data_IF_620695679031
#
_entry.id   IF_620695679031
#
_cell.length_a   1.000
_cell.length_b   1.000
_cell.length_c   1.000
_cell.angle_alpha   90.00
_cell.angle_beta   90.00
_cell.angle_gamma   90.00
#
_symmetry.space_group_name_H-M   'P 1'
#
loop_
_entity.id
_entity.type
_entity.pdbx_description
1 polymer ?
#
# COMPACT_ATOMS: atom_id res chain seq x y z
N UNK A 1 -12.86 -5.18 -10.63
CA UNK A 1 -12.45 -5.69 -9.23
C UNK A 1 -11.48 -6.60 -8.94
N UNK A 2 -11.90 -7.81 -9.65
CA UNK A 2 -11.71 -9.30 -9.66
C UNK A 2 -10.49 -9.58 -10.08
N UNK A 3 -10.04 -8.68 -11.52
CA UNK A 3 -8.85 -8.45 -12.22
C UNK A 3 -7.57 -8.55 -10.82
N UNK A 4 -7.89 -7.19 -10.32
CA UNK A 4 -7.06 -6.59 -9.38
C UNK A 4 -6.81 -7.05 -7.98
N UNK A 5 -7.60 -7.99 -7.20
CA UNK A 5 -7.89 -8.15 -6.91
C UNK A 5 -7.08 -9.91 -6.69
N UNK A 6 -7.30 -10.63 -7.98
CA UNK A 6 -6.47 -11.61 -8.51
C UNK A 6 -4.94 -11.50 -8.21
N UNK A 7 -4.49 -10.59 -8.77
CA UNK A 7 -2.86 -9.88 -9.06
C UNK A 7 -2.46 -9.84 -7.92
N UNK A 8 -3.03 -8.67 -7.15
CA UNK A 8 -2.32 -8.48 -5.91
C UNK A 8 -2.74 -9.70 -4.90
N UNK A 9 -3.40 -10.96 -4.73
CA UNK A 9 -3.39 -12.67 -3.81
C UNK A 9 -2.31 -12.86 -4.63
N UNK A 10 -1.80 -13.14 -5.70
CA UNK A 10 -1.03 -13.36 -6.55
C UNK A 10 0.64 -13.08 -6.84
N UNK A 11 0.68 -11.45 -6.19
CA UNK A 11 1.90 -11.44 -6.29
C UNK A 11 2.15 -11.77 -4.28
N UNK A 12 0.75 -11.85 -3.38
CA UNK A 12 1.32 -12.08 -2.33
C UNK A 12 2.04 -13.50 -2.21
N UNK A 13 0.57 -14.64 -2.61
CA UNK A 13 1.39 -15.64 -2.89
C UNK A 13 2.69 -15.96 -3.10
N UNK A 14 3.28 -15.49 -4.29
CA UNK A 14 4.67 -15.33 -4.89
C UNK A 14 5.56 -15.10 -3.90
N UNK A 15 5.46 -14.04 -3.32
CA UNK A 15 6.32 -13.51 -1.92
C UNK A 15 6.48 -14.47 -1.30
N UNK A 16 5.24 -15.21 -0.08
CA UNK A 16 5.28 -16.53 0.38
C UNK A 16 6.58 -17.56 -0.20
N UNK A 17 5.89 -17.62 -1.36
CA UNK A 17 6.80 -19.07 -2.12
C UNK A 17 8.56 -18.75 -2.13
N UNK A 18 8.56 -17.24 -2.79
CA UNK A 18 10.20 -17.01 -2.91
C UNK A 18 10.69 -16.69 -1.56
N UNK A 19 10.25 -16.79 -0.56
CA UNK A 19 10.33 -16.13 1.36
C UNK A 19 10.87 -17.69 1.87
N UNK A 20 10.13 -18.56 1.41
CA UNK A 20 9.98 -19.54 1.92
C UNK A 20 11.04 -21.17 1.08
N UNK A 21 11.13 -20.82 -0.42
CA UNK A 21 11.95 -22.10 -1.07
C UNK A 21 13.13 -21.05 -1.56
N UNK A 22 13.67 -19.75 -1.93
CA UNK A 22 14.58 -19.50 -3.10
C UNK A 22 15.59 -18.76 -1.99
N UNK A 23 16.00 -18.66 -0.61
CA UNK A 23 16.70 -18.32 0.77
C UNK A 23 17.66 -17.25 0.13
N UNK A 24 16.53 -15.64 -0.37
CA UNK A 24 17.19 -14.69 -0.37
C UNK A 24 17.80 -14.53 -1.31
N UNK A 25 18.82 -15.22 -2.06
CA UNK A 25 19.47 -14.65 -3.48
C UNK A 25 18.84 -13.86 -4.35
N UNK A 26 17.18 -13.67 -4.37
CA UNK A 26 16.62 -13.12 -5.89
C UNK A 26 16.58 -11.57 -5.41
N UNK A 27 17.33 -10.47 -4.98
CA UNK A 27 16.70 -9.24 -4.88
C UNK A 27 15.99 -8.38 -5.90
N UNK A 28 16.29 -8.87 -7.17
CA UNK A 28 15.78 -8.23 -8.48
C UNK A 28 14.30 -8.78 -8.23
N UNK A 29 13.95 -9.92 -7.86
CA UNK A 29 12.65 -10.49 -7.46
C UNK A 29 11.49 -10.15 -6.73
N UNK A 30 12.70 -9.60 -5.97
CA UNK A 30 12.10 -8.98 -4.61
C UNK A 30 10.97 -7.72 -4.87
N UNK A 31 11.87 -6.98 -5.77
CA UNK A 31 11.95 -5.28 -6.42
C UNK A 31 10.24 -6.07 -7.25
N UNK A 32 10.58 -6.66 -8.38
CA UNK A 32 9.40 -7.17 -9.48
C UNK A 32 7.87 -7.45 -8.37
N UNK A 33 8.28 -8.28 -7.91
CA UNK A 33 6.96 -8.68 -7.12
C UNK A 33 6.40 -7.58 -6.06
N UNK A 34 7.27 -6.83 -5.45
CA UNK A 34 6.91 -5.59 -4.75
C UNK A 34 6.00 -4.53 -5.56
N UNK A 35 6.48 -3.92 -7.07
CA UNK A 35 6.40 -3.03 -7.79
C UNK A 35 5.08 -3.90 -8.83
N UNK A 36 4.64 -5.25 -9.21
CA UNK A 36 3.86 -5.76 -9.98
C UNK A 36 2.36 -5.67 -8.62
N UNK A 37 2.63 -6.26 -7.31
CA UNK A 37 1.60 -5.85 -6.13
C UNK A 37 0.91 -4.50 -6.27
N UNK A 38 2.37 -3.54 -6.33
CA UNK A 38 1.31 -2.39 -6.62
C UNK A 38 0.38 -1.61 -7.87
N UNK A 39 1.29 -2.35 -8.96
CA UNK A 39 0.44 -2.35 -9.98
C UNK A 39 -0.90 -3.34 -9.96
N UNK A 40 -0.92 -4.21 -9.31
CA UNK A 40 -2.35 -4.79 -9.02
C UNK A 40 -3.24 -4.23 -8.02
N UNK A 41 -3.01 -3.19 -7.56
CA UNK A 41 -3.39 -2.98 -6.27
C UNK A 41 -4.04 -1.24 -7.07
N UNK A 42 -3.20 -0.67 -7.73
CA UNK A 42 -3.80 0.36 -8.33
C UNK A 42 -4.75 0.50 -9.46
N UNK A 43 -4.99 -1.15 -10.28
CA UNK A 43 -6.06 -1.31 -10.91
C UNK A 43 -7.37 -1.91 -10.46
N UNK A 44 -7.09 -2.93 -9.29
CA UNK A 44 -7.98 -2.90 -8.27
C UNK A 44 -8.73 -2.00 -7.83
N UNK A 45 -8.11 -0.76 -7.51
CA UNK A 45 -8.39 0.93 -7.11
C UNK A 45 -9.17 1.75 -8.31
N UNK A 46 -8.53 1.56 -9.56
CA UNK A 46 -9.38 2.47 -10.85
C UNK A 46 -10.48 1.15 -11.05
N UNK A 47 -10.52 -0.08 -10.71
CA UNK A 47 -11.81 -0.74 -11.30
C UNK A 47 -13.20 -0.14 -11.04
N UNK A 48 -13.70 0.09 -12.41
CA UNK A 48 -14.93 0.06 -12.45
C UNK A 48 -16.16 -0.42 -11.53
N UNK A 49 -16.99 -0.39 -11.03
CA UNK A 49 -18.13 -0.78 -10.91
C UNK A 49 -18.95 -1.14 -11.66
N UNK A 50 -19.85 -1.94 -12.01
CA UNK A 50 -20.80 -2.31 -13.38
C UNK A 50 -22.18 -1.25 -13.26
N UNK A 51 -22.35 -0.40 -12.22
CA UNK A 51 -23.34 0.29 -12.40
C UNK A 51 -22.75 1.56 -11.72
N UNK A 52 -22.37 2.82 -12.21
CA UNK A 52 -21.89 3.70 -11.79
C UNK A 52 -22.53 5.13 -11.66
N UNK A 53 -22.72 5.42 -10.02
CA UNK A 53 -23.87 6.44 -9.97
C UNK A 53 -22.88 7.21 -9.53
N UNK A 54 -23.74 8.77 -10.13
CA UNK A 54 -23.10 10.10 -9.62
C UNK A 54 -21.86 9.77 -8.32
N UNK A 55 -23.09 9.33 -7.05
CA UNK A 55 -22.70 9.24 -5.55
C UNK A 55 -21.59 8.19 -5.58
N UNK A 56 -21.47 7.40 -6.30
CA UNK A 56 -20.58 6.39 -6.35
C UNK A 56 -18.70 6.82 -6.80
N UNK A 57 -19.21 8.24 -8.00
CA UNK A 57 -17.99 8.24 -8.20
C UNK A 57 -17.33 9.85 -7.51
N UNK A 58 -18.09 10.66 -6.75
CA UNK A 58 -18.00 11.40 -5.77
C UNK A 58 -16.97 10.74 -4.25
N UNK A 59 -17.49 9.27 -4.00
CA UNK A 59 -17.03 8.35 -3.09
C UNK A 59 -15.70 8.14 -3.49
N UNK A 60 -15.44 7.39 -4.23
CA UNK A 60 -14.02 7.18 -4.57
C UNK A 60 -13.13 8.44 -5.37
N UNK A 61 -13.63 9.77 -5.37
CA UNK A 61 -12.94 10.81 -5.55
C UNK A 61 -12.44 11.51 -3.82
N UNK A 62 -13.31 11.19 -3.01
CA UNK A 62 -13.02 11.55 -1.70
C UNK A 62 -12.03 10.61 -0.80
N UNK A 63 -12.28 9.37 -1.34
CA UNK A 63 -11.40 8.03 -0.92
C UNK A 63 -10.14 8.72 -1.20
N UNK A 64 -9.66 8.75 -2.54
CA UNK A 64 -8.39 8.80 -3.04
C UNK A 64 -7.89 10.66 -1.93
N UNK A 65 -8.84 11.63 -1.91
CA UNK A 65 -7.94 12.67 -0.99
C UNK A 65 -8.17 12.57 0.28
N UNK A 66 -8.81 11.79 0.45
CA UNK A 66 -8.45 11.45 1.99
C UNK A 66 -6.99 10.58 2.28
N UNK A 67 -6.96 9.66 1.46
CA UNK A 67 -5.89 8.57 1.19
C UNK A 67 -4.29 9.41 0.83
N UNK A 68 -4.70 10.75 0.03
CA UNK A 68 -3.54 11.56 -0.18
C UNK A 68 -3.52 12.24 0.71
N UNK A 69 -4.08 12.84 1.55
CA UNK A 69 -3.67 13.86 2.82
C UNK A 69 -2.78 12.78 3.87
N UNK A 70 -4.11 11.20 4.05
CA UNK A 70 -3.36 10.69 4.98
C UNK A 70 -1.90 10.02 4.73
N UNK A 71 -1.24 9.74 3.43
CA UNK A 71 -0.32 9.06 2.67
C UNK A 71 0.76 10.42 3.19
N UNK A 72 0.47 12.01 2.43
CA UNK A 72 1.73 12.72 2.94
C UNK A 72 1.79 13.23 4.69
N UNK A 73 0.58 12.93 5.42
CA UNK A 73 1.21 12.89 6.50
C UNK A 73 1.61 11.84 7.02
N UNK A 74 0.94 10.86 6.78
CA UNK A 74 2.29 9.37 7.41
C UNK A 74 3.29 9.75 6.91
N UNK A 75 3.94 9.92 5.54
CA UNK A 75 5.82 10.08 4.85
C UNK A 75 6.12 11.44 5.61
N UNK A 76 5.55 12.53 6.23
CA UNK A 76 6.17 13.33 6.95
C UNK A 76 6.56 12.76 8.24
N UNK A 77 5.41 12.57 9.01
CA UNK A 77 5.70 11.77 10.28
C UNK A 77 6.68 10.50 10.81
N UNK A 78 6.22 9.17 9.72
CA UNK A 78 6.61 8.70 9.91
C UNK A 78 8.46 8.51 10.63
N UNK A 79 9.03 8.86 9.87
CA UNK A 79 10.84 9.09 9.64
C UNK A 79 10.52 9.85 11.20
N UNK A 80 10.22 10.70 12.03
CA UNK A 80 10.16 11.15 13.36
C UNK A 80 9.89 10.52 14.09
N UNK A 81 9.04 9.19 13.54
CA UNK A 81 9.01 8.06 14.99
C UNK A 81 9.59 7.16 15.01
N UNK A 82 10.15 6.64 13.69
CA UNK A 82 11.15 5.80 13.61
C UNK A 82 12.56 6.10 14.32
N UNK A 83 13.20 7.69 14.12
CA UNK A 83 13.53 8.12 15.20
C UNK A 83 14.00 8.13 16.26
N UNK A 84 12.67 8.58 16.69
CA UNK A 84 12.34 9.00 18.35
C UNK A 84 12.08 7.40 18.99
N UNK A 85 11.62 6.19 18.13
CA UNK A 85 11.81 5.07 18.81
C UNK A 85 12.98 4.16 18.58
N UNK A 86 13.86 4.20 17.71
CA UNK A 86 15.17 3.96 17.63
C UNK A 86 16.04 4.28 18.83
N UNK A 87 15.68 5.94 19.28
CA UNK A 87 16.42 6.68 19.93
C UNK A 87 16.83 6.07 21.34
N UNK A 88 15.36 5.51 21.55
CA UNK A 88 14.72 4.70 23.22
C UNK A 88 15.28 3.52 22.87
N UNK A 89 14.59 2.52 21.95
CA UNK A 89 14.73 1.13 22.14
C UNK A 89 16.37 1.17 21.75
N UNK A 90 17.60 1.70 21.13
CA UNK A 90 18.70 1.14 20.84
C UNK A 90 19.49 3.00 20.89
N UNK A 91 20.04 2.68 22.26
CA UNK A 91 21.19 3.36 22.46
C UNK A 91 22.57 3.35 21.78
N UNK A 92 22.39 3.30 20.29
CA UNK A 92 23.61 3.16 19.18
C UNK A 92 22.88 3.56 17.68
N UNK A 93 22.89 4.97 17.14
CA UNK A 93 23.42 5.13 16.26
C UNK A 93 22.38 4.67 14.82
N UNK A 94 21.49 3.76 14.66
CA UNK A 94 20.46 3.84 13.39
C UNK A 94 20.08 4.82 12.68
N UNK A 95 20.77 4.66 11.23
CA UNK A 95 20.64 5.00 10.32
C UNK A 95 19.09 5.80 10.25
N UNK A 96 19.18 7.29 9.74
CA UNK A 96 17.84 7.70 8.98
C UNK A 96 17.13 6.97 7.92
N UNK A 97 16.36 5.78 8.32
CA UNK A 97 15.62 5.05 6.72
C UNK A 97 15.09 5.90 6.60
N UNK A 98 15.24 6.20 5.30
CA UNK A 98 14.04 6.81 4.23
C UNK A 98 12.77 6.12 4.30
N UNK A 99 11.72 6.57 4.24
CA UNK A 99 10.43 5.88 4.17
C UNK A 99 10.87 5.33 2.82
N UNK A 100 10.83 3.48 2.22
CA UNK A 100 10.73 2.89 0.96
C UNK A 100 9.57 3.50 0.04
N UNK A 101 9.49 4.44 -1.03
CA UNK A 101 8.46 4.58 -2.26
C UNK A 101 7.61 3.62 -2.02
N UNK A 102 7.76 2.24 -2.39
CA UNK A 102 6.92 1.28 -2.07
C UNK A 102 5.84 1.13 -1.12
N UNK A 103 6.67 1.54 0.46
CA UNK A 103 5.67 1.59 1.52
C UNK A 103 4.53 3.07 1.43
N UNK A 104 5.24 3.82 1.25
CA UNK A 104 4.22 5.01 1.29
C UNK A 104 2.82 4.68 0.04
N UNK A 105 3.27 4.53 -0.75
CA UNK A 105 2.16 3.92 -2.33
C UNK A 105 1.58 2.95 -1.56
N UNK A 106 2.07 2.09 -1.34
CA UNK A 106 1.41 0.71 -0.34
C UNK A 106 0.13 0.94 0.60
N UNK A 107 0.74 2.18 1.12
CA UNK A 107 -0.05 2.85 2.69
C UNK A 107 -1.16 3.42 2.17
N UNK A 108 -1.09 4.39 0.85
CA UNK A 108 -1.68 5.58 0.33
C UNK A 108 -2.73 4.30 -0.32
N UNK A 109 -2.26 3.34 -1.09
CA UNK A 109 -3.75 2.36 -1.24
C UNK A 109 -4.07 1.57 -0.76
N UNK A 110 -3.57 1.25 0.22
CA UNK A 110 -4.68 0.37 1.15
C UNK A 110 -5.24 1.33 2.55
N UNK A 111 -4.97 2.58 2.16
CA UNK A 111 -6.40 3.63 2.96
C UNK A 111 -6.79 3.72 1.96
N UNK A 112 -7.02 4.16 0.34
CA UNK A 112 -7.81 4.16 -0.27
C UNK A 112 -9.23 3.53 -0.29
N UNK A 113 -8.14 1.94 -0.64
CA UNK A 113 -9.15 0.94 -0.74
C UNK A 113 -10.48 0.77 0.38
N UNK A 114 -9.71 0.87 1.70
CA UNK A 114 -10.44 0.66 3.17
C UNK A 114 -11.25 1.70 3.31
N UNK A 115 -11.12 2.63 2.69
CA UNK A 115 -12.17 4.18 2.89
C UNK A 115 -13.29 3.98 1.86
N UNK A 116 -12.92 3.32 0.66
CA UNK A 116 -13.78 2.64 -0.12
C UNK A 116 -14.92 2.36 -0.30
N UNK A 117 -14.57 1.08 0.46
CA UNK A 117 -15.06 -0.60 0.43
C UNK A 117 -15.72 -0.13 2.27
N UNK A 118 -15.51 0.73 3.21
CA UNK A 118 -16.09 1.19 4.52
C UNK A 118 -17.29 2.46 4.13
N UNK A 119 -17.30 3.53 3.47
CA UNK A 119 -17.98 4.33 2.72
C UNK A 119 -18.92 3.38 2.36
N UNK A 120 -18.73 2.46 1.40
CA UNK A 120 -19.81 1.65 1.06
C UNK A 120 -20.53 0.88 1.63
N UNK A 121 -20.10 0.25 2.84
CA UNK A 121 -20.78 -0.46 3.52
C UNK A 121 -21.50 0.30 4.31
N UNK A 122 -21.04 1.08 5.15
CA UNK A 122 -22.06 2.36 5.90
C UNK A 122 -23.31 2.93 4.92
N UNK A 123 -23.56 2.63 3.81
CA UNK A 123 -24.75 3.42 2.93
C UNK A 123 -25.09 1.87 1.86
#
# INVERSE_FOLDING_TARGET
MTVGLAIALLSVLMMFIRAFVLDGELEWLKLLLQKTLLVGMLIMSLSKDKIEDEMTMGLRSQSYAIAFIVGVIYSLVMPYVEYGVSNVVHSGGEVYKDLGDFQVLLFMLMIQLMFYHTLKRYR
#
